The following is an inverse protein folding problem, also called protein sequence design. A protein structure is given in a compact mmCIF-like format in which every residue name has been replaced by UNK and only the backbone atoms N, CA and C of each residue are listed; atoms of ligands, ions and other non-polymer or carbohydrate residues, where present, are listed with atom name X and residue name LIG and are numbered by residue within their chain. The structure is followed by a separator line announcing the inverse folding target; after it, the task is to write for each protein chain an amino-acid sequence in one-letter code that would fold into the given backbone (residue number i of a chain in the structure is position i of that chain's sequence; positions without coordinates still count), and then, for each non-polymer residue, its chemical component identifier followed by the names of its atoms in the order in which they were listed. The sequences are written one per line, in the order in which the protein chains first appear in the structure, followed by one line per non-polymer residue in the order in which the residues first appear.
data_IF_504534931707
#
_entry.id   IF_504534931707
#
_cell.length_a   1.000
_cell.length_b   1.000
_cell.length_c   1.000
_cell.angle_alpha   90.00
_cell.angle_beta   90.00
_cell.angle_gamma   90.00
#
_symmetry.space_group_name_H-M   'P 1'
#
loop_
_entity.id
_entity.type
_entity.pdbx_description
1 polymer ?
#
# COMPACT_ATOMS: atom_id res chain seq x y z
N UNK A 1 -13.53 -6.89 -4.40
CA UNK A 1 -12.19 -6.18 -4.85
C UNK A 1 -11.08 -7.14 -4.40
N UNK A 2 -9.92 -7.78 -5.58
CA UNK A 2 -9.27 -8.40 -5.31
C UNK A 2 -7.93 -8.09 -4.68
N UNK A 3 -7.35 -8.95 -3.67
CA UNK A 3 -6.78 -8.24 -2.86
C UNK A 3 -5.07 -8.47 -3.30
N UNK A 4 -5.19 -7.53 -4.56
CA UNK A 4 -3.61 -7.20 -4.95
C UNK A 4 -4.72 -6.05 -5.80
N UNK A 5 -5.14 -5.09 -5.67
CA UNK A 5 -5.42 -3.77 -6.15
C UNK A 5 -4.87 -2.72 -5.38
N UNK A 6 -3.59 -2.07 -6.02
CA UNK A 6 -2.77 -1.15 -5.55
C UNK A 6 -3.55 -0.11 -5.98
N UNK A 7 -3.39 1.21 -4.60
CA UNK A 7 -3.80 2.41 -5.28
C UNK A 7 -3.02 3.58 -5.16
N UNK A 8 -3.32 4.66 -5.95
CA UNK A 8 -2.27 5.24 -6.42
C UNK A 8 -2.48 6.64 -6.20
N UNK A 9 -2.18 7.31 -5.44
CA UNK A 9 -2.26 8.56 -5.62
C UNK A 9 -1.13 9.67 -6.09
N UNK A 10 -1.51 10.41 -7.15
CA UNK A 10 -0.31 11.12 -8.31
C UNK A 10 -0.57 12.51 -7.77
N UNK A 11 -0.11 12.87 -6.51
CA UNK A 11 0.44 14.43 -6.88
C UNK A 11 -0.88 15.47 -6.79
N UNK A 12 -0.47 16.31 -7.58
CA UNK A 12 -1.76 17.63 -7.77
C UNK A 12 -2.74 17.05 -8.47
N UNK A 13 -3.34 15.95 -8.99
CA UNK A 13 -4.82 15.14 -9.21
C UNK A 13 -5.21 14.31 -8.47
N UNK A 14 -4.69 13.82 -7.37
CA UNK A 14 -5.35 13.47 -5.98
C UNK A 14 -5.18 14.22 -4.62
N UNK A 15 -4.05 14.67 -4.20
CA UNK A 15 -3.85 15.99 -3.38
C UNK A 15 -4.40 17.14 -3.50
N UNK A 16 -5.45 17.02 -2.14
CA UNK A 16 -6.15 18.87 -2.29
C UNK A 16 -5.42 19.86 -1.60
N UNK A 17 -4.38 19.46 -0.99
CA UNK A 17 -3.32 20.22 -0.54
C UNK A 17 -1.98 20.58 -1.44
N UNK A 18 -2.38 21.80 -2.03
CA UNK A 18 -0.63 22.33 -3.21
C UNK A 18 0.71 21.72 -1.90
N UNK A 19 0.67 21.68 -0.25
CA UNK A 19 1.82 21.08 -0.22
C UNK A 19 2.03 20.05 -0.45
N UNK A 20 1.17 19.07 -1.08
CA UNK A 20 1.59 17.72 -1.68
C UNK A 20 1.54 17.40 -2.85
N UNK A 21 1.46 18.20 -3.87
CA UNK A 21 1.59 18.75 -4.86
C UNK A 21 3.31 17.55 -5.48
N UNK A 22 4.05 17.75 -4.81
CA UNK A 22 5.75 17.34 -5.07
C UNK A 22 5.37 15.93 -4.21
N UNK A 23 4.40 15.19 -4.09
CA UNK A 23 4.16 13.86 -3.33
C UNK A 23 3.88 13.17 -4.45
N UNK A 24 3.95 12.19 -4.25
CA UNK A 24 3.14 10.82 -4.88
C UNK A 24 3.09 9.79 -3.47
N UNK A 25 2.24 8.57 -4.15
CA UNK A 25 2.05 7.67 -3.05
C UNK A 25 1.02 6.45 -3.42
N UNK A 26 1.72 5.09 -3.36
CA UNK A 26 1.30 4.12 -3.64
C UNK A 26 0.81 3.47 -2.48
N UNK A 27 -0.39 2.62 -2.40
CA UNK A 27 -0.39 1.53 -1.20
C UNK A 27 -0.91 0.30 -1.40
N UNK A 28 -1.14 -0.69 -0.79
CA UNK A 28 -1.84 -1.98 -0.86
C UNK A 28 -2.54 -1.75 0.14
N UNK A 29 -3.80 -2.94 -0.02
CA UNK A 29 -4.54 -3.41 1.20
C UNK A 29 -4.03 -4.77 1.29
N UNK A 30 -4.14 -4.95 3.13
CA UNK A 30 -4.07 -6.18 3.65
C UNK A 30 -5.35 -6.79 4.45
N UNK A 31 -5.61 -8.06 4.57
CA UNK A 31 -6.97 -8.29 5.01
C UNK A 31 -6.11 -9.67 5.58
N UNK A 32 -6.54 -10.03 7.18
CA UNK A 32 -6.00 -11.20 7.61
C UNK A 32 -6.70 -11.13 9.34
N UNK A 33 -6.84 -12.55 9.67
CA UNK A 33 -7.77 -12.11 11.29
C UNK A 33 -8.36 -11.67 11.87
N UNK A 34 -9.67 -11.01 10.25
CA UNK A 34 -10.65 -9.98 10.71
C UNK A 34 -10.52 -8.82 11.32
N UNK A 35 -8.37 -8.37 10.78
CA UNK A 35 -7.86 -7.21 10.72
C UNK A 35 -7.72 -6.37 9.20
N UNK A 36 -8.33 -5.45 8.96
CA UNK A 36 -8.04 -4.76 7.77
C UNK A 36 -7.25 -3.71 7.52
N UNK A 37 -6.44 -3.74 6.93
CA UNK A 37 -5.54 -2.54 6.68
C UNK A 37 -4.67 -1.92 5.37
N UNK A 38 -4.32 -0.77 5.24
CA UNK A 38 -3.23 -0.32 4.05
C UNK A 38 -1.72 0.10 4.84
N UNK A 39 -1.03 -0.94 3.66
CA UNK A 39 0.45 -0.12 3.74
C UNK A 39 0.84 0.37 2.27
N UNK A 40 1.66 1.21 2.52
CA UNK A 40 2.39 2.49 1.63
C UNK A 40 3.34 3.03 1.27
N UNK A 41 4.23 3.50 0.21
CA UNK A 41 4.93 4.54 0.32
C UNK A 41 4.72 5.68 -0.06
N UNK A 42 4.72 7.15 0.52
CA UNK A 42 4.54 8.13 0.00
C UNK A 42 6.56 8.65 -0.11
N UNK A 43 6.57 9.43 -1.61
CA UNK A 43 7.55 9.63 -2.09
C UNK A 43 7.79 10.95 -2.67
N UNK A 44 8.52 10.63 -3.79
CA UNK A 44 8.39 12.27 -4.39
C UNK A 44 7.42 12.03 -5.55
N UNK A 45 7.10 13.27 -6.33
CA UNK A 45 6.42 13.09 -7.13
C UNK A 45 6.58 12.19 -8.46
N UNK A 46 7.51 11.58 -9.11
CA UNK A 46 8.18 11.03 -10.09
C UNK A 46 8.91 9.42 -9.04
N UNK A 47 8.02 8.99 -8.32
CA UNK A 47 8.08 8.07 -7.67
C UNK A 47 8.32 6.89 -8.84
N UNK A 48 9.26 6.02 -9.26
CA UNK A 48 9.63 4.34 -10.15
C UNK A 48 8.44 3.71 -9.63
N UNK A 49 7.46 3.57 -9.98
CA UNK A 49 6.17 3.18 -9.91
C UNK A 49 5.86 1.38 -10.04
N UNK A 50 7.11 0.93 -10.99
CA UNK A 50 7.44 -0.05 -11.69
C UNK A 50 8.12 -0.36 -10.90
N UNK A 51 8.97 -0.23 -10.00
CA UNK A 51 10.23 -0.48 -8.73
C UNK A 51 9.43 -0.59 -7.56
N UNK A 52 8.39 0.06 -7.49
CA UNK A 52 7.96 0.12 -5.98
C UNK A 52 6.41 -0.84 -5.83
N UNK A 53 5.64 -0.72 -6.83
CA UNK A 53 4.43 -1.58 -7.08
C UNK A 53 4.44 -3.44 -6.44
N UNK A 54 5.74 -3.75 -7.05
CA UNK A 54 5.93 -5.13 -6.66
C UNK A 54 6.22 -5.42 -5.38
N UNK A 55 6.97 -4.29 -4.91
CA UNK A 55 7.17 -4.81 -3.26
C UNK A 55 6.33 -4.04 -2.12
N UNK A 56 5.27 -3.04 -2.54
CA UNK A 56 3.42 -3.54 -1.41
C UNK A 56 3.37 -4.41 -1.85
N UNK A 57 3.35 -5.04 -3.12
CA UNK A 57 1.95 -6.16 -3.07
C UNK A 57 3.16 -7.35 -2.52
N UNK A 58 4.49 -7.74 -2.49
CA UNK A 58 5.18 -8.47 -1.70
C UNK A 58 4.84 -8.16 0.13
N UNK A 59 5.22 -7.01 0.53
CA UNK A 59 4.65 -7.11 1.90
C UNK A 59 3.28 -6.92 2.46
N UNK A 60 2.40 -6.50 1.09
CA UNK A 60 0.88 -6.28 1.84
C UNK A 60 0.67 -8.06 2.27
N UNK A 61 1.06 -9.08 1.26
CA UNK A 61 0.80 -10.37 1.18
C UNK A 61 1.49 -11.05 2.29
N UNK A 62 2.74 -10.15 2.62
CA UNK A 62 3.92 -10.91 3.86
C UNK A 62 3.12 -10.98 5.35
N UNK A 63 2.10 -9.26 5.26
CA UNK A 63 1.98 -9.05 6.52
C UNK A 63 0.87 -9.77 6.77
N UNK A 64 -0.55 -10.29 5.76
CA UNK A 64 -1.15 -11.36 6.27
C UNK A 64 -1.01 -12.73 6.37
N UNK A 65 0.25 -13.25 6.03
CA UNK A 65 1.07 -14.61 5.80
C UNK A 65 1.79 -14.55 7.64
N UNK A 66 1.92 -13.15 8.03
CA UNK A 66 2.38 -12.81 9.52
C UNK A 66 1.48 -13.17 10.69
N UNK A 67 0.36 -12.29 9.89
CA UNK A 67 -1.37 -12.28 11.59
C UNK A 67 -1.81 -13.43 11.47
N UNK A 68 -1.75 -14.12 9.92
CA UNK A 68 -2.52 -15.18 10.01
C UNK A 68 -1.47 -16.72 10.51
N UNK A 69 -0.15 -16.42 10.45
CA UNK A 69 0.35 -17.48 11.54
C UNK A 69 0.18 -17.31 12.98
N UNK A 70 0.09 -16.12 13.64
CA UNK A 70 0.05 -15.72 14.82
C UNK A 70 -1.36 -16.31 15.17
N UNK A 71 -2.71 -15.76 14.35
CA UNK A 71 -4.03 -16.12 14.89
C UNK A 71 -4.13 -18.21 15.00
N UNK A 72 -3.51 -18.38 14.25
CA UNK A 72 -3.42 -19.93 14.37
C UNK A 72 -2.87 -20.74 15.24
N UNK A 73 -1.68 -20.21 16.12
CA UNK A 73 -1.21 -20.43 16.61
C UNK A 73 -1.71 -20.14 18.35
N UNK A 74 -3.09 -20.07 18.58
CA UNK A 74 -3.83 -19.77 19.46
C UNK A 74 -5.04 -20.93 19.55
#
# INVERSE_FOLDING_TARGET
VSPSDLYFILGPDDFRDPFFDRCSSIFGDFEAAGIRGIIGVVGPKHLKYELVAPQIRFFSGLIEEIIQAEDNSI
#
